data_IF_347232912983
#
_entry.id   IF_347232912983
#
_cell.length_a   1.000
_cell.length_b   1.000
_cell.length_c   1.000
_cell.angle_alpha   90.00
_cell.angle_beta   90.00
_cell.angle_gamma   90.00
#
_symmetry.space_group_name_H-M   'P 1'
#
loop_
_entity.id
_entity.type
_entity.pdbx_description
1 polymer ?
#
# COMPACT_ATOMS: atom_id res chain seq x y z
N UNK A 1 33.33 -12.78 -1.92
CA UNK A 1 34.44 -12.52 -0.78
C UNK A 1 33.53 -13.39 0.36
N UNK A 2 34.35 -14.41 0.61
CA UNK A 2 33.35 -15.64 1.52
C UNK A 2 34.05 -14.94 2.92
N UNK A 3 33.19 -15.44 3.85
CA UNK A 3 33.82 -15.14 5.76
C UNK A 3 32.94 -16.20 5.98
N UNK A 4 33.98 -17.31 7.14
CA UNK A 4 33.07 -18.04 7.97
C UNK A 4 33.77 -17.96 9.38
N UNK A 5 32.87 -18.01 10.40
CA UNK A 5 33.54 -18.83 11.32
C UNK A 5 32.41 -18.50 12.56
N UNK A 6 32.15 -19.67 13.45
CA UNK A 6 31.07 -19.67 14.81
C UNK A 6 30.59 -21.06 15.09
N UNK A 7 30.86 -21.82 15.82
CA UNK A 7 29.77 -22.97 16.45
C UNK A 7 29.42 -22.35 17.39
N UNK A 8 28.50 -23.21 18.40
CA UNK A 8 27.42 -23.00 18.97
C UNK A 8 28.01 -23.04 20.39
N UNK A 9 27.34 -21.56 21.33
CA UNK A 9 27.27 -21.90 22.64
C UNK A 9 25.97 -21.68 22.92
N UNK A 10 25.59 -22.54 24.15
CA UNK A 10 24.27 -22.63 24.93
C UNK A 10 22.88 -22.81 24.36
N UNK A 11 21.90 -23.46 24.24
CA UNK A 11 20.92 -23.21 24.39
C UNK A 11 19.98 -22.71 25.73
N UNK A 12 19.57 -21.64 25.47
CA UNK A 12 18.47 -20.70 26.32
C UNK A 12 17.59 -20.60 25.99
N UNK A 13 16.47 -21.36 26.47
CA UNK A 13 14.88 -21.06 25.87
C UNK A 13 14.29 -20.13 26.11
N UNK A 14 14.71 -19.17 25.65
CA UNK A 14 13.83 -18.22 25.47
C UNK A 14 12.47 -18.40 24.35
N UNK A 15 10.90 -17.87 25.15
CA UNK A 15 10.14 -18.53 23.49
C UNK A 15 11.02 -17.43 22.00
N UNK A 16 11.18 -18.08 21.34
CA UNK A 16 11.96 -17.44 19.92
C UNK A 16 10.62 -16.41 19.62
N UNK A 17 10.91 -15.15 19.96
CA UNK A 17 10.44 -14.11 19.15
C UNK A 17 10.28 -14.33 17.75
N UNK A 18 8.91 -14.67 17.41
CA UNK A 18 8.79 -14.71 15.89
C UNK A 18 9.40 -13.66 15.33
N UNK A 19 10.38 -13.22 14.34
CA UNK A 19 10.51 -12.62 13.71
C UNK A 19 9.51 -12.07 12.64
N UNK A 20 10.09 -10.77 12.76
CA UNK A 20 8.83 -10.13 11.23
C UNK A 20 9.76 -10.27 10.06
N UNK A 21 8.87 -11.06 8.99
CA UNK A 21 9.74 -11.55 8.31
C UNK A 21 8.83 -10.76 6.84
N UNK A 22 9.80 -9.97 5.76
CA UNK A 22 8.76 -10.03 4.72
C UNK A 22 8.34 -11.18 4.14
N UNK A 23 7.24 -10.87 3.58
CA UNK A 23 6.41 -12.37 3.03
C UNK A 23 6.92 -12.38 1.49
N UNK A 24 7.06 -13.22 0.77
CA UNK A 24 6.98 -13.68 -0.56
C UNK A 24 5.98 -13.18 -1.66
N UNK A 25 6.19 -13.71 -2.97
CA UNK A 25 5.37 -13.48 -3.53
C UNK A 25 4.53 -14.88 -3.53
N UNK A 26 5.18 -16.36 -3.30
CA UNK A 26 4.68 -17.08 -2.91
C UNK A 26 3.09 -17.47 -1.85
N UNK A 27 4.27 -17.10 -0.43
CA UNK A 27 2.80 -16.65 0.80
C UNK A 27 1.57 -15.59 0.34
N UNK A 28 1.76 -14.24 -0.48
CA UNK A 28 1.26 -13.27 -0.68
C UNK A 28 0.09 -13.93 -1.42
N UNK A 29 0.33 -14.81 -2.86
CA UNK A 29 -0.32 -15.48 -3.46
C UNK A 29 -1.27 -16.53 -2.85
N UNK A 30 -0.97 -17.50 -2.14
CA UNK A 30 -1.64 -18.37 -1.05
C UNK A 30 -2.67 -17.60 -0.31
N UNK A 31 -2.37 -16.71 0.73
CA UNK A 31 -2.89 -15.52 1.34
C UNK A 31 -4.13 -14.94 0.41
N UNK A 32 -3.85 -14.55 -0.84
CA UNK A 32 -5.13 -13.94 -1.50
C UNK A 32 -5.74 -14.81 -1.86
N UNK A 33 -5.45 -16.14 -2.51
CA UNK A 33 -6.16 -17.51 -3.34
C UNK A 33 -7.22 -17.83 -1.88
N UNK A 34 -6.51 -18.50 -0.81
CA UNK A 34 -6.90 -19.03 -0.42
C UNK A 34 -8.26 -18.79 0.90
N UNK A 35 -7.38 -17.25 1.33
CA UNK A 35 -7.65 -16.49 2.74
C UNK A 35 -8.38 -15.64 1.98
N UNK A 36 -8.37 -15.16 0.55
CA UNK A 36 -9.04 -13.98 0.46
C UNK A 36 -8.38 -12.57 1.13
N UNK A 37 -7.39 -12.78 1.46
CA UNK A 37 -6.30 -11.11 1.71
C UNK A 37 -6.66 -10.03 1.03
N UNK A 38 -6.84 -9.88 -0.36
CA UNK A 38 -6.78 -9.30 -1.38
C UNK A 38 -7.82 -9.61 -2.81
N UNK A 39 -9.06 -8.72 -2.80
CA UNK A 39 -9.87 -9.03 -3.64
C UNK A 39 -10.24 -7.51 -4.42
N UNK A 40 -10.02 -7.64 -6.11
CA UNK A 40 -9.57 -8.44 -7.10
C UNK A 40 -7.91 -9.01 -6.82
N UNK A 41 -7.63 -9.69 -6.77
CA UNK A 41 -6.32 -10.21 -7.13
C UNK A 41 -5.29 -10.87 -8.16
N UNK A 42 -4.06 -10.37 -8.69
CA UNK A 42 -3.84 -10.42 -9.91
C UNK A 42 -2.13 -11.07 -9.83
N UNK A 43 -2.56 -12.53 -9.93
CA UNK A 43 -1.56 -13.28 -9.99
C UNK A 43 -0.07 -13.48 -10.05
N UNK A 44 -0.06 -12.27 -11.21
CA UNK A 44 0.95 -11.72 -12.46
C UNK A 44 0.86 -10.34 -12.19
N UNK A 45 2.34 -9.86 -12.46
CA UNK A 45 3.13 -8.23 -12.56
C UNK A 45 2.13 -7.74 -13.77
N UNK A 46 1.16 -7.08 -13.93
CA UNK A 46 0.97 -6.39 -15.66
C UNK A 46 1.77 -4.94 -16.07
N UNK A 47 2.31 -4.67 -16.72
CA UNK A 47 2.97 -3.95 -17.04
C UNK A 47 2.90 -3.00 -18.36
N UNK A 48 2.50 -3.69 -19.26
CA UNK A 48 2.56 -3.25 -20.75
C UNK A 48 1.47 -2.23 -21.20
N UNK A 49 1.84 -1.06 -20.99
CA UNK A 49 0.87 0.70 -21.50
C UNK A 49 0.56 0.94 -20.25
N UNK A 50 0.62 0.55 -18.59
CA UNK A 50 0.27 1.49 -17.76
C UNK A 50 1.44 1.15 -16.63
N UNK A 51 1.09 2.10 -15.39
CA UNK A 51 1.81 1.73 -14.53
C UNK A 51 2.03 0.58 -13.91
N UNK A 52 2.57 0.20 -13.53
CA UNK A 52 2.38 -1.65 -13.52
C UNK A 52 1.86 -1.80 -12.15
N UNK A 53 1.09 -2.83 -11.98
CA UNK A 53 0.36 -3.76 -10.60
C UNK A 53 0.29 -5.01 -10.76
N UNK A 54 -0.18 -5.58 -9.85
CA UNK A 54 -0.45 -7.20 -9.00
C UNK A 54 1.06 -7.39 -8.27
N UNK A 55 1.28 -8.79 -8.82
CA UNK A 55 1.68 -9.61 -7.33
C UNK A 55 3.38 -9.13 -7.67
N UNK A 56 3.85 -8.94 -6.93
CA UNK A 56 5.73 -8.84 -6.77
C UNK A 56 6.24 -9.62 -5.87
N UNK A 57 7.52 -10.19 -6.47
CA UNK A 57 8.66 -10.36 -5.24
C UNK A 57 8.76 -11.05 -3.98
N UNK A 58 8.16 -10.29 -3.39
CA UNK A 58 7.75 -9.43 -1.56
C UNK A 58 6.83 -8.31 -1.42
N UNK A 59 6.16 -8.55 -2.53
CA UNK A 59 4.93 -7.19 -2.36
C UNK A 59 3.45 -7.41 -3.22
N UNK A 60 2.77 -6.37 -3.13
CA UNK A 60 1.93 -6.46 -4.09
C UNK A 60 1.17 -4.81 -4.70
N UNK A 61 1.63 -4.90 -5.84
CA UNK A 61 1.74 -3.16 -6.46
C UNK A 61 -0.02 -3.25 -6.41
N UNK A 62 -0.52 -2.23 -6.12
CA UNK A 62 -2.13 -2.13 -5.82
C UNK A 62 -2.30 -1.07 -6.91
N UNK A 63 -3.52 -0.79 -7.40
CA UNK A 63 -4.38 -0.03 -7.92
C UNK A 63 -5.19 1.16 -7.00
N UNK A 64 -4.97 2.44 -7.99
CA UNK A 64 -5.78 3.66 -7.43
C UNK A 64 -7.30 3.28 -8.36
N UNK A 65 -8.14 3.51 -7.57
CA UNK A 65 -9.68 3.56 -8.54
C UNK A 65 -9.85 5.41 -9.08
N UNK A 66 -11.03 5.07 -10.27
CA UNK A 66 -11.11 6.23 -11.07
C UNK A 66 -11.99 7.33 -10.20
N UNK A 67 -12.32 6.76 -9.37
CA UNK A 67 -13.00 7.90 -7.63
C UNK A 67 -11.90 8.23 -6.68
N UNK A 68 -11.90 10.02 -7.17
CA UNK A 68 -11.35 10.43 -5.81
C UNK A 68 -11.82 11.53 -5.41
N UNK A 69 -11.16 11.74 -4.47
CA UNK A 69 -11.31 13.32 -3.92
C UNK A 69 -10.44 14.20 -3.57
N UNK A 70 -11.28 15.58 -4.79
CA UNK A 70 -9.65 16.61 -4.73
C UNK A 70 -9.64 17.42 -3.89
N UNK A 71 -8.94 17.98 -2.87
CA UNK A 71 -8.49 19.23 -2.00
C UNK A 71 -9.22 20.48 -2.46
N UNK A 72 -9.94 21.09 -2.41
CA UNK A 72 -10.36 22.44 -2.76
C UNK A 72 -10.62 23.75 -1.57
N UNK A 73 -9.51 24.76 -1.80
CA UNK A 73 -9.35 25.78 -0.74
C UNK A 73 -10.91 26.68 -0.88
N UNK A 74 -11.42 26.68 -2.04
CA UNK A 74 -12.37 27.86 -2.66
C UNK A 74 -13.70 28.32 -1.05
N UNK A 75 -13.45 27.59 -0.21
CA UNK A 75 -14.53 27.36 0.47
C UNK A 75 -13.79 28.33 2.24
N UNK A 76 -12.55 28.32 2.13
CA UNK A 76 -11.51 28.29 2.78
C UNK A 76 -11.99 27.71 4.79
N UNK A 77 -12.01 26.83 4.20
CA UNK A 77 -12.67 25.95 5.60
C UNK A 77 -11.25 25.46 6.27
N UNK A 78 -11.57 25.57 7.56
CA UNK A 78 -10.24 25.24 8.60
C UNK A 78 -9.85 23.71 8.16
N UNK A 79 -9.13 22.85 8.11
CA UNK A 79 -9.14 21.74 8.00
C UNK A 79 -8.98 21.11 9.29
N UNK A 80 -9.91 20.75 9.86
CA UNK A 80 -10.17 20.10 11.32
C UNK A 80 -9.83 18.50 10.91
N UNK A 81 -8.74 17.57 11.50
CA UNK A 81 -9.24 15.77 11.31
C UNK A 81 -9.84 15.35 11.86
N UNK A 82 -10.49 15.82 13.34
CA UNK A 82 -11.23 15.28 13.93
C UNK A 82 -12.94 15.52 13.45
N UNK A 83 -12.86 16.56 12.35
CA UNK A 83 -14.50 17.11 12.20
C UNK A 83 -14.34 16.97 10.42
N UNK A 84 -14.14 15.90 9.97
CA UNK A 84 -13.98 16.12 8.16
C UNK A 84 -15.33 16.46 7.57
N UNK A 85 -14.56 18.12 6.84
CA UNK A 85 -15.69 18.32 6.00
C UNK A 85 -15.83 18.00 5.04
N UNK A 86 -16.61 17.48 4.10
CA UNK A 86 -17.09 17.34 3.02
C UNK A 86 -16.94 18.17 1.72
N UNK A 87 -17.44 19.41 2.34
CA UNK A 87 -17.21 20.27 1.51
C UNK A 87 -15.91 21.32 1.03
N UNK A 88 -14.75 20.99 1.58
CA UNK A 88 -13.31 21.08 1.26
C UNK A 88 -12.28 20.10 0.43
N UNK A 89 -14.14 19.28 -0.23
CA UNK A 89 -13.33 18.42 -1.27
C UNK A 89 -14.10 18.32 -2.49
N UNK A 90 -13.81 18.24 -3.59
CA UNK A 90 -14.24 18.03 -4.84
C UNK A 90 -14.30 16.57 -5.31
N UNK A 91 -15.47 16.06 -5.55
CA UNK A 91 -15.75 14.52 -6.10
C UNK A 91 -15.38 14.59 -7.64
N UNK A 92 -14.08 13.37 -8.01
CA UNK A 92 -14.09 12.68 -9.29
C UNK A 92 -13.80 11.88 -9.79
N UNK A 93 -14.72 11.78 -10.81
CA UNK A 93 -14.80 9.92 -11.50
C UNK A 93 -14.13 10.27 -12.64
N UNK A 94 -12.65 9.57 -13.35
CA UNK A 94 -12.02 9.34 -14.19
C UNK A 94 -11.47 8.82 -14.15
N UNK A 95 -10.54 8.41 -15.68
CA UNK A 95 -9.70 7.95 -15.92
C UNK A 95 -7.93 8.65 -15.71
N UNK A 96 -8.15 9.81 -15.83
CA UNK A 96 -6.83 10.40 -15.33
C UNK A 96 -7.28 11.90 -14.31
N UNK A 97 -6.80 11.80 -13.41
CA UNK A 97 -7.13 12.76 -12.27
C UNK A 97 -5.71 13.80 -12.83
N UNK A 98 -6.26 15.15 -12.47
CA UNK A 98 -5.27 16.43 -12.49
C UNK A 98 -4.85 16.92 -11.07
N UNK A 99 -3.77 16.83 -10.19
CA UNK A 99 -3.94 17.58 -9.35
C UNK A 99 -3.41 18.66 -9.16
N UNK A 100 -4.18 19.66 -8.65
CA UNK A 100 -3.74 20.87 -8.38
C UNK A 100 -2.18 21.07 -7.89
N UNK A 101 -1.21 21.89 -8.03
CA UNK A 101 0.05 22.69 -7.84
C UNK A 101 -0.19 22.64 -5.75
N UNK A 102 0.72 21.95 -5.11
CA UNK A 102 0.78 21.95 -3.75
C UNK A 102 -0.09 21.50 -2.95
N UNK A 103 -1.36 21.06 -3.93
CA UNK A 103 -2.61 20.04 -3.51
C UNK A 103 -2.56 18.74 -3.53
N UNK A 104 -3.80 18.21 -2.46
CA UNK A 104 -3.65 16.84 -3.03
C UNK A 104 -5.06 15.75 -3.01
N UNK A 105 -4.94 14.91 -3.19
CA UNK A 105 -6.17 13.57 -3.31
C UNK A 105 -6.21 12.59 -2.81
N UNK A 106 -7.13 12.68 -2.18
CA UNK A 106 -8.09 11.03 -1.59
C UNK A 106 -8.46 10.13 -2.63
N UNK A 107 -7.91 9.16 -2.65
CA UNK A 107 -7.85 8.11 -3.42
C UNK A 107 -8.88 7.05 -2.51
N UNK A 108 -9.23 5.57 -3.24
CA UNK A 108 -9.07 4.36 -2.60
C UNK A 108 -8.68 3.51 -3.68
N UNK A 109 -8.13 2.52 -3.03
CA UNK A 109 -7.45 1.17 -3.93
C UNK A 109 -8.59 0.44 -4.79
N UNK A 110 -8.25 -0.49 -5.83
CA UNK A 110 -9.20 -0.88 -6.46
C UNK A 110 -9.51 -2.20 -5.60
N UNK A 111 -8.45 -2.92 -5.43
CA UNK A 111 -8.38 -4.03 -4.19
C UNK A 111 -9.07 -3.58 -2.53
N UNK A 112 -10.08 -4.56 -2.63
CA UNK A 112 -10.18 -4.18 -0.73
C UNK A 112 -9.28 -5.75 -0.44
N UNK A 113 -9.07 -5.07 1.10
CA UNK A 113 -7.86 -5.88 1.66
C UNK A 113 -8.16 -6.67 3.02
N UNK A 114 -8.37 -8.00 3.19
CA UNK A 114 -8.38 -8.77 4.38
C UNK A 114 -7.06 -8.92 5.55
N UNK A 115 -7.22 -8.18 6.07
CA UNK A 115 -5.19 -8.13 6.66
C UNK A 115 -5.22 -9.24 7.93
N UNK A 116 -4.94 -10.44 7.77
CA UNK A 116 -4.92 -11.96 8.55
C UNK A 116 -4.09 -11.19 10.05
N UNK A 117 -5.05 -11.64 11.31
CA UNK A 117 -4.10 -11.31 12.46
C UNK A 117 -2.69 -11.09 12.67
N UNK A 118 -2.48 -11.71 11.75
CA UNK A 118 -0.25 -11.87 12.62
C UNK A 118 0.22 -11.30 11.44
N UNK A 119 -0.41 -9.75 10.89
CA UNK A 119 0.33 -9.48 9.52
C UNK A 119 -0.24 -8.39 10.05
N UNK A 120 1.56 -7.51 10.00
CA UNK A 120 1.41 -5.49 9.63
C UNK A 120 1.78 -5.38 7.78
N UNK A 121 0.95 -4.32 7.23
CA UNK A 121 1.85 -4.39 6.21
C UNK A 121 1.80 -2.96 6.06
N UNK A 122 3.28 -2.38 5.00
CA UNK A 122 3.68 -1.33 5.15
C UNK A 122 3.37 -0.90 2.93
N UNK A 123 2.58 0.29 3.08
CA UNK A 123 2.13 0.36 1.36
C UNK A 123 3.58 1.89 1.15
N UNK A 124 4.14 1.76 0.18
CA UNK A 124 5.27 2.64 -0.89
C UNK A 124 4.95 2.99 -2.08
N UNK A 125 4.99 4.42 -1.96
CA UNK A 125 4.90 4.88 -3.75
C UNK A 125 5.65 4.42 -4.47
N UNK A 126 4.97 4.08 -5.85
CA UNK A 126 5.89 3.66 -7.07
C UNK A 126 6.96 4.87 -7.24
N UNK A 127 8.11 4.36 -7.66
CA UNK A 127 8.91 4.88 -8.20
C UNK A 127 8.16 6.35 -9.72
N UNK A 128 7.71 5.81 -10.28
CA UNK A 128 6.93 6.37 -11.36
C UNK A 128 6.48 8.04 -10.56
N UNK A 129 5.97 7.69 -9.26
CA UNK A 129 4.66 8.62 -8.76
C UNK A 129 6.19 9.35 -8.20
N UNK A 130 6.77 9.03 -7.12
CA UNK A 130 7.66 9.47 -6.73
C UNK A 130 8.89 10.47 -7.26
N UNK A 131 9.37 10.26 -8.83
CA UNK A 131 10.19 10.96 -9.86
C UNK A 131 9.49 12.05 -9.85
N UNK A 132 8.26 12.35 -10.04
CA UNK A 132 7.41 13.42 -10.19
C UNK A 132 6.95 14.13 -9.21
N UNK A 133 7.54 14.14 -7.85
CA UNK A 133 7.07 14.74 -6.92
C UNK A 133 5.54 14.21 -6.20
N UNK A 134 5.28 13.38 -6.61
CA UNK A 134 3.78 12.83 -6.09
C UNK A 134 4.33 11.88 -5.07
N UNK A 135 3.66 12.50 -3.65
CA UNK A 135 4.00 11.23 -2.46
C UNK A 135 2.66 10.64 -2.54
N UNK A 136 2.68 9.29 -1.54
CA UNK A 136 1.88 8.22 -1.42
C UNK A 136 1.89 8.02 -0.38
N UNK A 137 1.14 8.77 0.78
CA UNK A 137 1.08 8.84 2.03
C UNK A 137 -0.07 7.44 2.31
N UNK A 138 0.12 6.50 2.85
CA UNK A 138 -0.48 5.46 3.14
C UNK A 138 -0.31 4.75 4.78
N UNK A 139 -0.96 5.16 6.04
CA UNK A 139 -0.70 4.26 6.78
C UNK A 139 -0.82 2.86 6.74
N UNK A 140 0.12 2.10 7.91
CA UNK A 140 0.03 0.49 8.23
C UNK A 140 -1.55 0.19 7.75
N UNK A 141 -1.71 -1.48 7.30
CA UNK A 141 -3.01 -1.93 7.17
C UNK A 141 -3.08 -3.13 8.36
N UNK A 142 -3.68 -2.70 9.64
CA UNK A 142 -3.93 -3.24 10.67
C UNK A 142 -4.62 -5.04 10.94
N UNK A 143 -3.97 -5.56 11.48
CA UNK A 143 -4.85 -7.37 11.74
C UNK A 143 -5.93 -7.20 12.35
#
# INVERSE_FOLDING_TARGET
>A
MTCQAGGPTGESSEPKRRRDVIKNDRWIRRMALEHGMITPFEEKQISKGVISYGLSSYGYDIRVSDRLKVFTNVNATVVDPKRFDPGAFVDFEGEVAIIPPNSFVLGRTVEYFRIPRNVLTICLGKSTYARCGIIVNVTPFEP
#
